data_IF_130911630073
#
_entry.id   IF_130911630073
#
_cell.length_a   1.000
_cell.length_b   1.000
_cell.length_c   1.000
_cell.angle_alpha   90.00
_cell.angle_beta   90.00
_cell.angle_gamma   90.00
#
_symmetry.space_group_name_H-M   'P 1'
#
loop_
_entity.id
_entity.type
_entity.pdbx_description
1 polymer ?
#
# COMPACT_ATOMS: atom_id res chain seq x y z
N UNK A 1 -32.88 15.87 -11.13
CA UNK A 1 -32.15 14.90 -10.64
C UNK A 1 -30.92 14.57 -11.86
N UNK A 2 -29.32 14.96 -11.55
CA UNK A 2 -28.44 14.87 -12.44
C UNK A 2 -27.41 13.36 -12.20
N UNK A 3 -28.03 12.80 -13.19
CA UNK A 3 -27.25 11.56 -14.10
C UNK A 3 -25.64 11.79 -13.73
N UNK A 4 -25.14 11.47 -12.22
CA UNK A 4 -23.71 11.01 -12.04
C UNK A 4 -23.16 9.83 -13.11
N UNK A 5 -22.39 10.17 -14.21
CA UNK A 5 -21.47 9.62 -14.94
C UNK A 5 -20.02 8.66 -14.67
N UNK A 6 -20.10 7.68 -15.23
CA UNK A 6 -18.76 7.42 -14.63
C UNK A 6 -17.38 8.26 -14.79
N UNK A 7 -16.35 8.26 -13.85
CA UNK A 7 -15.98 7.53 -12.95
C UNK A 7 -17.05 7.50 -11.22
N UNK A 8 -17.79 8.98 -11.59
CA UNK A 8 -18.08 9.63 -9.92
C UNK A 8 -19.07 8.83 -8.77
N UNK A 9 -19.65 7.68 -9.56
CA UNK A 9 -19.98 6.41 -8.84
C UNK A 9 -19.21 5.69 -8.07
N UNK A 10 -18.19 5.90 -8.32
CA UNK A 10 -16.89 4.54 -7.13
C UNK A 10 -15.87 5.21 -6.86
N UNK A 11 -15.08 6.20 -7.01
CA UNK A 11 -14.19 7.03 -6.25
C UNK A 11 -14.76 8.58 -5.63
N UNK A 12 -13.85 8.43 -4.25
CA UNK A 12 -13.84 9.80 -3.84
C UNK A 12 -13.09 10.91 -4.31
N UNK A 13 -12.36 10.16 -4.75
CA UNK A 13 -11.52 10.97 -6.05
C UNK A 13 -11.57 11.21 -7.57
N UNK A 14 -11.80 12.39 -7.47
CA UNK A 14 -12.52 12.45 -9.16
C UNK A 14 -11.09 12.82 -9.88
N UNK A 15 -10.74 12.38 -11.68
CA UNK A 15 -9.42 11.82 -11.64
C UNK A 15 -9.69 13.75 -12.21
N UNK A 16 -8.38 14.59 -12.22
CA UNK A 16 -8.16 15.77 -12.67
C UNK A 16 -7.09 15.73 -13.46
N UNK A 17 -6.64 14.63 -14.35
CA UNK A 17 -6.01 14.72 -15.88
C UNK A 17 -7.05 15.03 -16.96
N UNK A 18 -6.46 14.86 -17.85
CA UNK A 18 -6.80 15.07 -19.15
C UNK A 18 -6.93 13.84 -20.17
N UNK A 19 -7.74 13.14 -20.85
CA UNK A 19 -7.72 12.14 -21.32
C UNK A 19 -8.12 12.48 -23.07
N UNK A 20 -6.82 12.29 -23.73
CA UNK A 20 -7.65 12.64 -25.31
C UNK A 20 -6.71 11.59 -26.10
N UNK A 21 -7.35 11.21 -27.50
CA UNK A 21 -7.04 10.58 -28.09
C UNK A 21 -5.19 10.08 -28.46
N UNK A 22 -4.80 11.31 -28.71
CA UNK A 22 -3.19 11.14 -28.27
C UNK A 22 -2.61 11.17 -27.29
N UNK A 23 -1.76 10.80 -27.06
CA UNK A 23 -1.31 10.58 -25.51
C UNK A 23 0.20 11.93 -25.27
N UNK A 24 0.08 12.38 -26.36
CA UNK A 24 0.81 13.69 -26.39
C UNK A 24 0.17 14.84 -25.62
N UNK A 25 -1.24 14.72 -25.92
CA UNK A 25 -2.24 15.80 -25.40
C UNK A 25 -2.89 15.29 -24.01
N UNK A 26 -2.69 14.14 -23.49
CA UNK A 26 -3.33 13.76 -22.31
C UNK A 26 -2.36 14.47 -21.24
N UNK A 27 -3.12 14.49 -20.50
CA UNK A 27 -2.17 14.67 -18.51
C UNK A 27 -3.05 14.04 -17.69
N UNK A 28 -1.71 13.17 -17.25
CA UNK A 28 -1.98 12.07 -16.15
C UNK A 28 -2.10 12.82 -14.85
N UNK A 29 -2.87 11.81 -14.24
CA UNK A 29 -3.45 12.39 -12.59
C UNK A 29 -2.60 11.16 -11.62
N UNK A 30 -1.51 11.71 -11.30
CA UNK A 30 -0.55 11.21 -10.56
C UNK A 30 -1.03 11.16 -8.58
N UNK A 31 -1.91 12.16 -8.80
CA UNK A 31 -2.16 12.39 -7.04
C UNK A 31 -2.62 11.20 -6.57
N UNK A 32 -3.37 10.22 -7.06
CA UNK A 32 -3.58 9.20 -6.47
C UNK A 32 -2.49 7.99 -6.52
N UNK A 33 -1.66 8.16 -7.52
CA UNK A 33 -0.70 7.16 -7.04
C UNK A 33 0.21 7.33 -6.55
N UNK A 34 0.31 8.94 -6.02
CA UNK A 34 1.15 9.36 -4.77
C UNK A 34 1.01 8.68 -3.58
N UNK A 35 2.55 8.04 -2.90
CA UNK A 35 2.01 7.86 -1.54
C UNK A 35 1.64 8.76 -0.51
N UNK A 36 0.89 8.80 0.51
CA UNK A 36 0.45 9.43 0.96
C UNK A 36 1.58 9.49 2.28
N UNK A 37 1.49 11.08 2.55
CA UNK A 37 3.29 11.30 3.61
C UNK A 37 2.58 10.86 4.89
N UNK A 38 3.86 10.42 5.63
CA UNK A 38 3.20 10.32 7.08
C UNK A 38 3.30 12.11 7.92
N UNK A 39 2.91 11.80 8.49
CA UNK A 39 2.65 13.42 9.48
C UNK A 39 4.21 13.38 10.38
N UNK A 40 4.14 14.95 10.85
CA UNK A 40 5.92 15.47 11.08
C UNK A 40 6.27 14.39 12.06
N UNK A 41 5.60 14.44 13.40
CA UNK A 41 5.72 13.47 14.37
C UNK A 41 5.49 11.67 14.40
N UNK A 42 5.16 11.17 13.67
CA UNK A 42 5.25 9.76 12.63
C UNK A 42 6.14 8.94 13.27
N UNK A 43 6.03 7.64 14.39
CA UNK A 43 6.85 6.67 13.95
C UNK A 43 7.44 6.31 12.95
N UNK A 44 8.85 5.84 12.96
CA UNK A 44 9.64 5.13 11.73
C UNK A 44 8.94 3.43 11.87
N UNK A 45 8.18 3.20 10.84
CA UNK A 45 7.92 2.06 10.48
C UNK A 45 8.23 0.68 9.84
N UNK A 46 9.43 -0.17 10.46
CA UNK A 46 9.95 -1.06 9.60
C UNK A 46 8.71 -2.89 9.24
N UNK A 47 8.47 -2.76 8.20
CA UNK A 47 7.59 -4.15 8.01
C UNK A 47 8.50 -5.21 7.10
N UNK A 48 8.36 -6.37 7.76
CA UNK A 48 9.53 -7.26 7.04
C UNK A 48 8.19 -8.57 6.93
N UNK A 49 8.10 -9.12 5.24
CA UNK A 49 7.31 -10.34 4.86
C UNK A 49 7.91 -11.16 4.73
N UNK A 50 7.77 -12.06 5.26
CA UNK A 50 8.16 -13.98 5.17
C UNK A 50 7.42 -14.14 4.37
N UNK A 51 7.85 -14.37 2.82
CA UNK A 51 7.04 -14.96 1.88
C UNK A 51 7.17 -17.05 2.12
N UNK A 52 6.09 -17.52 1.52
CA UNK A 52 6.31 -18.99 1.21
C UNK A 52 6.64 -19.43 2.59
N UNK A 53 6.74 -19.11 4.20
CA UNK A 53 6.66 -19.54 5.45
C UNK A 53 5.28 -19.51 6.16
N UNK A 54 5.11 -20.92 6.89
CA UNK A 54 3.84 -21.13 7.77
C UNK A 54 4.81 -20.54 8.91
N UNK A 55 3.91 -19.80 9.54
CA UNK A 55 4.32 -19.27 10.89
C UNK A 55 4.72 -20.09 12.17
N UNK A 56 4.04 -21.25 12.42
CA UNK A 56 4.32 -22.47 13.02
C UNK A 56 5.95 -23.23 12.65
N UNK A 57 6.75 -22.64 12.11
CA UNK A 57 7.87 -23.27 11.33
C UNK A 57 9.34 -22.55 12.49
N UNK A 58 8.82 -20.97 12.87
CA UNK A 58 9.43 -20.67 13.65
C UNK A 58 9.93 -20.62 14.72
N UNK A 59 10.76 -20.22 15.38
CA UNK A 59 11.12 -20.74 17.17
C UNK A 59 10.45 -19.84 18.29
N UNK A 60 9.87 -18.41 17.48
CA UNK A 60 8.98 -17.72 18.68
C UNK A 60 7.64 -18.14 18.88
N UNK A 61 7.40 -19.41 17.67
CA UNK A 61 6.18 -19.79 17.75
C UNK A 61 6.12 -21.20 17.56
N UNK A 62 7.02 -21.77 18.44
CA UNK A 62 7.30 -23.55 18.82
C UNK A 62 7.83 -24.28 17.28
N UNK A 63 8.56 -24.03 16.36
CA UNK A 63 8.95 -24.17 15.47
C UNK A 63 10.21 -24.38 15.68
N UNK A 64 10.46 -25.12 14.54
CA UNK A 64 12.39 -25.63 14.58
C UNK A 64 13.41 -24.50 13.86
N UNK A 65 13.01 -23.89 12.96
CA UNK A 65 13.54 -23.36 12.60
C UNK A 65 13.99 -22.07 13.41
N UNK A 66 15.54 -21.89 13.72
CA UNK A 66 15.73 -20.71 14.40
C UNK A 66 16.06 -19.12 14.60
N UNK A 67 15.21 -18.88 14.79
CA UNK A 67 15.62 -17.54 14.29
C UNK A 67 15.46 -16.18 15.71
N UNK A 68 16.88 -16.24 15.85
CA UNK A 68 16.80 -15.50 17.11
C UNK A 68 16.75 -13.98 17.23
N UNK A 69 16.69 -13.68 16.23
CA UNK A 69 16.11 -11.87 15.54
C UNK A 69 14.85 -12.06 15.93
N UNK A 70 14.21 -12.75 15.49
CA UNK A 70 12.49 -12.92 15.52
C UNK A 70 12.66 -12.68 16.77
N UNK A 71 12.89 -14.06 17.62
CA UNK A 71 12.77 -14.41 19.38
C UNK A 71 12.98 -13.19 19.91
N UNK A 72 14.06 -12.28 19.79
CA UNK A 72 14.41 -11.31 20.56
C UNK A 72 13.46 -9.92 20.59
N UNK A 73 12.53 -9.88 19.53
CA UNK A 73 11.50 -8.99 18.77
C UNK A 73 10.33 -9.87 19.84
N UNK A 74 9.66 -11.20 19.93
CA UNK A 74 8.96 -11.75 20.16
C UNK A 74 8.81 -11.67 22.40
N UNK A 75 10.22 -11.89 22.53
CA UNK A 75 10.39 -11.99 23.79
C UNK A 75 9.88 -10.44 24.53
#
# INVERSE_FOLDING_TARGET
>A
MTEKSYPEEYSEQVFKGKIALDVRDSVPDWEPYSPPKAPEDAPNVLFILYDDTGLAAWSPYGGAINMPAAQRLAD
#
